data_IF_789337442181
#
_entry.id   IF_789337442181
#
_cell.length_a   1.000
_cell.length_b   1.000
_cell.length_c   1.000
_cell.angle_alpha   90.00
_cell.angle_beta   90.00
_cell.angle_gamma   90.00
#
_symmetry.space_group_name_H-M   'P 1'
#
loop_
_entity.id
_entity.type
_entity.pdbx_description
1 polymer ?
#
# COMPACT_ATOMS: atom_id res chain seq x y z
N UNK A 1 8.75 20.35 -26.21
CA UNK A 1 9.97 19.60 -26.37
C UNK A 1 9.94 18.14 -27.79
N UNK A 2 8.69 17.48 -27.86
CA UNK A 2 9.06 16.57 -28.83
C UNK A 2 8.86 17.54 -30.05
N UNK A 3 8.05 18.58 -30.13
CA UNK A 3 8.20 19.76 -31.14
C UNK A 3 9.31 20.30 -31.45
N UNK A 4 9.80 20.58 -30.43
CA UNK A 4 11.43 21.65 -30.94
C UNK A 4 12.23 20.86 -30.71
N UNK A 5 12.79 19.51 -31.01
CA UNK A 5 13.44 18.61 -31.50
C UNK A 5 13.13 18.20 -33.09
N UNK A 6 11.65 18.13 -33.43
CA UNK A 6 11.17 17.95 -35.06
C UNK A 6 11.59 19.40 -35.26
N UNK A 7 11.40 20.78 -35.14
CA UNK A 7 11.72 21.74 -35.13
C UNK A 7 13.47 21.94 -35.29
N UNK A 8 14.52 21.94 -34.73
CA UNK A 8 15.92 22.25 -34.44
C UNK A 8 16.31 20.41 -36.17
N UNK A 9 15.67 19.65 -36.40
CA UNK A 9 16.29 18.76 -37.34
C UNK A 9 15.59 18.98 -38.44
N UNK A 10 14.84 19.93 -38.69
CA UNK A 10 13.91 20.89 -39.81
C UNK A 10 14.91 21.40 -40.29
N UNK A 11 15.24 22.43 -39.36
CA UNK A 11 15.83 23.63 -39.41
C UNK A 11 17.49 22.82 -40.50
N UNK A 12 17.60 22.02 -39.71
CA UNK A 12 19.00 21.93 -39.86
C UNK A 12 19.02 21.14 -41.30
N UNK A 13 17.52 20.70 -42.06
CA UNK A 13 17.32 19.76 -42.56
C UNK A 13 16.83 20.76 -44.31
N UNK A 14 16.64 21.63 -43.97
CA UNK A 14 16.04 23.31 -44.82
C UNK A 14 17.82 23.60 -45.30
N UNK A 15 18.22 24.31 -44.15
CA UNK A 15 18.98 25.08 -44.50
C UNK A 15 20.65 24.56 -45.10
N UNK A 16 20.59 22.81 -44.99
CA UNK A 16 21.30 21.91 -45.65
C UNK A 16 20.91 22.06 -46.81
N UNK A 17 19.74 21.31 -47.11
CA UNK A 17 19.60 21.76 -48.35
C UNK A 17 19.18 23.08 -49.64
N UNK A 18 19.39 23.75 -48.52
CA UNK A 18 19.41 25.19 -49.31
C UNK A 18 21.13 25.23 -49.87
N UNK A 19 22.05 24.80 -49.21
CA UNK A 19 23.59 24.59 -49.25
C UNK A 19 23.82 23.90 -50.13
N UNK A 20 23.12 22.85 -50.22
CA UNK A 20 23.51 21.72 -51.11
C UNK A 20 22.96 22.26 -52.73
N UNK A 21 22.29 22.30 -52.42
CA UNK A 21 21.28 23.39 -54.13
C UNK A 21 21.91 24.04 -54.69
N UNK A 22 22.52 25.32 -53.78
CA UNK A 22 23.24 26.42 -54.18
C UNK A 22 24.42 25.85 -54.97
N UNK A 23 25.27 24.72 -54.19
CA UNK A 23 26.24 24.00 -54.44
C UNK A 23 26.22 23.70 -55.65
N UNK A 24 25.75 22.67 -56.16
CA UNK A 24 25.10 22.23 -56.97
C UNK A 24 25.52 23.17 -58.33
N UNK A 25 24.10 23.98 -58.08
CA UNK A 25 23.96 24.64 -59.08
C UNK A 25 25.64 25.64 -59.55
N UNK A 26 26.21 25.93 -58.35
CA UNK A 26 27.48 26.31 -58.53
C UNK A 26 28.69 25.62 -59.37
N UNK A 27 28.39 24.49 -59.16
CA UNK A 27 29.10 23.21 -60.01
C UNK A 27 28.82 23.22 -61.33
N UNK A 28 27.49 23.16 -61.71
CA UNK A 28 26.57 23.39 -63.04
C UNK A 28 27.07 24.53 -63.85
N UNK A 29 27.26 25.50 -63.13
CA UNK A 29 27.40 26.97 -63.79
C UNK A 29 28.74 27.03 -63.81
N UNK A 30 29.24 26.66 -63.01
CA UNK A 30 31.05 26.97 -62.97
C UNK A 30 32.16 27.40 -63.86
N UNK A 31 32.23 26.76 -65.13
CA UNK A 31 32.61 27.69 -66.21
C UNK A 31 32.06 28.98 -66.84
N UNK A 32 30.95 29.26 -66.55
CA UNK A 32 30.79 31.14 -66.53
C UNK A 32 30.76 31.25 -65.28
N UNK A 33 30.81 30.96 -64.52
CA UNK A 33 30.86 31.91 -62.94
C UNK A 33 32.72 32.37 -63.31
N UNK A 34 33.44 31.53 -63.57
CA UNK A 34 35.23 31.44 -63.27
C UNK A 34 35.51 32.91 -64.31
N UNK A 35 34.71 32.24 -65.85
CA UNK A 35 35.30 33.75 -66.66
C UNK A 35 34.80 34.92 -66.23
N UNK A 36 33.71 35.08 -65.27
CA UNK A 36 33.07 36.52 -65.30
C UNK A 36 33.96 36.83 -63.99
N UNK A 37 34.22 36.26 -63.23
CA UNK A 37 34.56 36.77 -61.77
C UNK A 37 36.01 35.94 -61.11
N UNK A 38 36.69 35.45 -61.94
CA UNK A 38 38.00 35.01 -61.95
C UNK A 38 38.95 34.53 -60.56
N UNK A 39 38.35 34.89 -59.46
CA UNK A 39 38.50 34.65 -57.83
C UNK A 39 37.74 34.07 -57.04
N UNK A 40 36.61 34.82 -57.05
CA UNK A 40 35.43 34.58 -56.38
C UNK A 40 35.20 33.21 -56.25
N UNK A 41 35.55 32.23 -57.45
CA UNK A 41 35.09 30.62 -56.80
C UNK A 41 36.08 30.06 -55.91
N UNK A 42 37.14 30.40 -55.64
CA UNK A 42 38.03 30.06 -54.54
C UNK A 42 37.34 30.21 -52.91
N UNK A 43 36.67 31.81 -53.14
CA UNK A 43 36.43 32.66 -51.47
C UNK A 43 34.74 31.58 -51.66
N UNK A 44 34.00 31.14 -53.01
CA UNK A 44 32.65 30.62 -52.41
C UNK A 44 33.20 29.09 -52.28
N UNK A 45 34.24 28.19 -52.71
CA UNK A 45 34.64 27.19 -52.34
C UNK A 45 34.71 27.33 -51.02
N UNK A 46 35.42 28.35 -50.40
CA UNK A 46 35.84 28.06 -48.72
C UNK A 46 34.58 28.36 -48.38
N UNK A 47 33.93 29.88 -48.08
CA UNK A 47 33.00 29.74 -47.46
C UNK A 47 31.94 28.37 -47.59
N UNK A 48 31.89 27.35 -48.50
CA UNK A 48 30.83 26.35 -48.89
C UNK A 48 31.99 25.13 -47.87
N UNK A 49 32.88 25.16 -47.45
CA UNK A 49 33.29 24.00 -47.03
C UNK A 49 33.74 24.57 -45.26
N UNK A 50 33.43 25.36 -44.94
CA UNK A 50 33.14 26.04 -43.75
C UNK A 50 31.95 25.90 -43.96
N UNK A 51 30.62 26.57 -43.91
CA UNK A 51 29.27 25.71 -44.06
C UNK A 51 29.00 24.66 -43.94
N UNK A 52 29.59 23.57 -44.55
CA UNK A 52 29.71 21.62 -44.32
C UNK A 52 30.06 21.61 -42.88
N UNK A 53 30.81 22.29 -42.96
CA UNK A 53 31.90 21.41 -41.55
C UNK A 53 30.80 22.08 -40.12
N UNK A 54 30.52 23.41 -40.72
CA UNK A 54 29.62 24.36 -39.60
C UNK A 54 28.18 23.04 -39.32
N UNK A 55 27.88 22.46 -40.12
CA UNK A 55 26.36 21.97 -40.21
C UNK A 55 26.87 20.67 -39.68
N UNK A 56 28.18 20.27 -40.20
CA UNK A 56 28.27 18.53 -39.63
C UNK A 56 28.81 18.51 -38.12
N UNK A 57 29.33 19.69 -37.44
CA UNK A 57 29.48 19.85 -36.32
C UNK A 57 28.32 20.38 -35.81
N UNK A 58 27.32 21.22 -35.92
CA UNK A 58 26.03 21.13 -35.45
C UNK A 58 25.46 19.80 -35.30
N UNK A 59 25.37 18.84 -36.33
CA UNK A 59 24.63 18.07 -36.15
C UNK A 59 25.22 16.85 -35.32
N UNK A 60 26.42 16.50 -35.15
CA UNK A 60 27.39 15.59 -34.21
C UNK A 60 26.56 16.58 -32.83
N UNK A 61 27.30 17.54 -32.44
CA UNK A 61 26.81 18.20 -30.96
C UNK A 61 25.05 17.65 -30.81
N UNK A 62 24.30 17.91 -32.11
CA UNK A 62 22.63 17.24 -31.14
C UNK A 62 22.72 15.57 -31.35
N UNK A 63 23.38 15.01 -31.99
CA UNK A 63 23.40 13.99 -31.86
C UNK A 63 24.39 12.93 -30.38
N UNK A 64 24.83 14.02 -29.81
CA UNK A 64 25.74 14.27 -28.40
C UNK A 64 24.97 14.39 -27.49
N UNK A 65 23.89 15.63 -27.47
CA UNK A 65 23.17 15.86 -26.66
C UNK A 65 21.40 15.12 -26.57
N UNK A 66 21.23 14.03 -27.43
CA UNK A 66 20.33 13.49 -27.73
C UNK A 66 19.99 12.15 -27.21
N UNK A 67 21.54 11.59 -27.36
CA UNK A 67 22.59 10.03 -26.62
C UNK A 67 22.31 10.64 -25.54
N UNK A 68 23.46 11.58 -25.14
CA UNK A 68 23.06 11.98 -23.08
C UNK A 68 21.99 12.03 -22.70
N UNK A 69 20.64 12.90 -23.10
CA UNK A 69 19.46 12.41 -22.59
C UNK A 69 18.68 11.55 -22.58
N UNK A 70 19.03 10.21 -23.44
CA UNK A 70 18.30 9.04 -23.47
C UNK A 70 19.10 7.98 -22.39
N UNK A 71 20.69 8.15 -22.33
CA UNK A 71 21.40 7.92 -21.35
C UNK A 71 21.00 8.19 -19.88
N UNK A 72 20.73 9.51 -19.42
CA UNK A 72 20.34 9.92 -18.24
C UNK A 72 19.03 8.87 -18.29
N UNK A 73 17.79 9.33 -19.04
CA UNK A 73 16.45 8.79 -19.01
C UNK A 73 16.90 6.86 -18.58
N UNK A 74 17.72 6.05 -19.64
CA UNK A 74 17.81 4.93 -19.16
C UNK A 74 18.48 4.86 -17.37
N UNK A 75 19.28 5.41 -17.55
CA UNK A 75 19.60 5.38 -15.88
C UNK A 75 19.06 5.23 -15.09
N UNK A 76 17.86 6.54 -15.02
CA UNK A 76 17.16 6.67 -14.03
C UNK A 76 16.39 5.75 -13.79
N UNK A 77 15.36 5.18 -15.19
CA UNK A 77 14.58 4.20 -15.15
C UNK A 77 15.15 2.77 -14.46
N UNK A 78 16.74 2.49 -14.67
CA UNK A 78 17.75 1.55 -14.38
C UNK A 78 17.31 1.23 -12.89
N UNK A 79 18.08 2.22 -12.42
CA UNK A 79 17.72 2.89 -10.76
C UNK A 79 16.49 2.87 -10.32
N UNK A 80 15.47 3.24 -10.91
CA UNK A 80 13.65 3.11 -10.34
C UNK A 80 13.25 1.54 -10.11
N UNK A 81 13.82 0.61 -11.02
CA UNK A 81 13.61 -0.74 -11.32
C UNK A 81 14.52 -1.21 -10.27
N UNK A 82 15.83 -0.89 -9.71
CA UNK A 82 16.54 -1.64 -9.20
C UNK A 82 16.04 -1.40 -7.02
N UNK A 83 15.47 -0.20 -6.93
CA UNK A 83 15.49 0.39 -6.31
C UNK A 83 13.58 -0.17 -5.94
N UNK A 84 13.02 -0.52 -6.77
CA UNK A 84 11.36 -1.60 -6.50
C UNK A 84 11.58 -2.50 -6.57
N UNK A 85 12.67 -3.23 -7.28
CA UNK A 85 13.25 -5.07 -7.25
C UNK A 85 13.74 -4.74 -5.27
N UNK A 86 14.34 -3.96 -4.63
CA UNK A 86 15.02 -3.77 -3.49
C UNK A 86 13.72 -4.22 -2.79
N UNK A 87 12.62 -3.09 -2.62
CA UNK A 87 11.82 -3.06 -1.61
C UNK A 87 10.76 -4.27 -1.97
N UNK A 88 10.57 -4.58 -3.59
CA UNK A 88 9.76 -6.14 -3.45
C UNK A 88 10.60 -7.06 -2.61
N UNK A 89 12.14 -7.52 -2.93
CA UNK A 89 13.01 -8.29 -1.80
C UNK A 89 12.87 -8.56 -0.29
N UNK A 90 13.13 -6.87 -0.07
CA UNK A 90 12.48 -6.66 1.44
C UNK A 90 11.01 -7.29 1.77
N UNK A 91 10.49 -5.92 1.12
CA UNK A 91 8.88 -6.86 1.90
C UNK A 91 8.84 -8.61 1.93
N UNK A 92 8.81 -9.00 0.74
CA UNK A 92 8.60 -10.20 0.48
C UNK A 92 9.68 -11.41 1.74
N UNK A 93 10.95 -10.76 2.30
CA UNK A 93 11.69 -10.97 3.35
C UNK A 93 11.16 -11.19 4.54
N UNK A 94 10.20 -9.71 4.89
CA UNK A 94 10.04 -9.54 6.16
C UNK A 94 8.54 -9.32 6.51
N UNK A 95 8.12 -9.62 5.41
CA UNK A 95 6.47 -9.72 6.14
C UNK A 95 6.23 -10.80 7.29
N UNK A 96 4.93 -10.49 8.01
CA UNK A 96 4.57 -11.27 9.04
C UNK A 96 3.27 -12.20 8.73
N UNK A 97 2.81 -13.18 8.93
CA UNK A 97 1.55 -14.25 9.17
C UNK A 97 1.06 -14.38 10.30
N UNK A 98 0.14 -14.78 11.25
CA UNK A 98 -0.02 -15.29 12.00
C UNK A 98 -1.75 -16.18 11.56
N UNK A 99 -1.18 -17.19 12.20
CA UNK A 99 -2.81 -18.04 12.86
C UNK A 99 -3.01 -17.96 13.98
N UNK A 100 -4.53 -18.28 13.77
CA UNK A 100 -5.47 -18.50 15.30
C UNK A 100 -5.84 -19.58 15.94
N UNK A 101 -5.81 -19.70 16.80
CA UNK A 101 -5.53 -20.96 17.14
C UNK A 101 -5.97 -21.16 19.03
N UNK A 102 -6.23 -22.49 19.13
CA UNK A 102 -6.51 -22.96 20.56
C UNK A 102 -8.46 -22.49 20.98
N UNK A 103 -8.12 -21.60 21.11
CA UNK A 103 -9.81 -21.43 22.38
C UNK A 103 -10.05 -19.49 22.05
N UNK A 104 -10.94 -18.97 21.69
CA UNK A 104 -11.54 -17.80 21.21
C UNK A 104 -12.31 -17.40 22.52
N UNK A 105 -12.18 -16.44 23.20
CA UNK A 105 -12.88 -15.98 24.07
C UNK A 105 -13.57 -14.83 24.45
N UNK A 106 -15.23 -14.86 24.53
CA UNK A 106 -16.03 -13.85 24.25
C UNK A 106 -16.60 -13.28 25.90
N UNK A 107 -16.21 -12.00 26.56
CA UNK A 107 -16.81 -12.07 28.17
C UNK A 107 -16.89 -10.30 27.94
N UNK A 108 -17.43 -10.07 28.83
CA UNK A 108 -17.94 -8.59 29.28
C UNK A 108 -17.00 -7.54 29.73
N UNK A 109 -16.75 -6.37 29.37
CA UNK A 109 -15.33 -5.97 29.52
C UNK A 109 -15.87 -5.14 31.34
N UNK A 110 -14.22 -4.66 31.83
CA UNK A 110 -14.70 -4.33 33.22
C UNK A 110 -15.37 -2.64 33.30
N UNK A 111 -15.94 -2.26 33.80
CA UNK A 111 -17.16 -1.63 34.41
C UNK A 111 -15.31 -0.36 34.36
N UNK A 112 -14.36 -0.15 35.20
CA UNK A 112 -13.23 0.32 34.87
C UNK A 112 -12.69 0.69 33.41
N UNK A 113 -12.88 -0.38 33.11
CA UNK A 113 -12.00 -0.06 31.55
C UNK A 113 -12.58 0.43 30.54
N UNK A 114 -14.52 0.53 30.38
CA UNK A 114 -15.72 1.41 30.11
C UNK A 114 -15.57 3.02 30.45
N UNK A 115 -15.28 2.89 31.70
CA UNK A 115 -15.41 4.40 32.32
C UNK A 115 -13.98 5.19 31.58
N UNK A 116 -12.95 4.52 31.81
CA UNK A 116 -11.93 5.03 30.98
C UNK A 116 -11.59 5.25 29.85
N UNK A 117 -12.26 4.28 28.55
CA UNK A 117 -13.13 4.42 27.45
C UNK A 117 -13.88 6.06 27.46
N UNK A 118 -14.42 6.06 27.99
CA UNK A 118 -15.67 7.09 27.90
C UNK A 118 -14.75 8.42 28.32
N UNK A 119 -14.14 8.79 29.56
CA UNK A 119 -13.33 9.56 29.81
C UNK A 119 -12.05 10.44 28.77
N UNK A 120 -11.32 9.26 27.79
CA UNK A 120 -10.39 9.17 27.23
C UNK A 120 -11.06 9.89 25.72
N UNK A 121 -12.44 9.67 25.61
CA UNK A 121 -13.37 9.27 24.43
C UNK A 121 -12.06 8.92 23.35
N UNK A 122 -11.56 7.91 23.42
CA UNK A 122 -10.48 7.20 22.32
C UNK A 122 -11.24 5.68 22.24
N UNK A 123 -11.27 5.39 20.51
CA UNK A 123 -11.99 4.40 20.17
C UNK A 123 -10.96 3.52 19.74
N UNK A 124 -9.67 3.86 19.92
CA UNK A 124 -8.24 3.22 19.23
C UNK A 124 -8.23 1.41 19.22
N UNK A 125 -8.86 0.92 20.12
CA UNK A 125 -9.06 -0.35 20.23
C UNK A 125 -10.22 -1.15 20.19
N UNK A 126 -10.95 -0.40 19.91
CA UNK A 126 -12.45 -0.52 19.75
C UNK A 126 -13.37 -0.53 18.16
N UNK A 127 -14.30 -1.64 17.87
CA UNK A 127 -15.27 -1.90 16.66
C UNK A 127 -16.27 -1.64 17.13
N UNK A 128 -17.30 -0.96 16.66
CA UNK A 128 -18.37 -0.72 16.96
C UNK A 128 -19.33 -1.56 15.47
N UNK A 129 -20.47 -1.91 16.38
CA UNK A 129 -21.70 -2.80 15.54
C UNK A 129 -21.93 -1.80 14.15
N UNK A 130 -22.15 -2.41 13.50
CA UNK A 130 -22.59 -1.54 12.13
C UNK A 130 -24.10 -0.84 12.41
N UNK A 131 -23.92 0.90 12.06
CA UNK A 131 -25.18 1.74 12.31
C UNK A 131 -24.42 2.27 13.60
N UNK A 132 -23.79 2.50 14.21
CA UNK A 132 -23.59 2.69 15.21
C UNK A 132 -22.40 4.37 15.21
N UNK A 133 -22.78 5.03 15.92
CA UNK A 133 -21.87 6.90 15.88
C UNK A 133 -21.33 6.35 17.35
N UNK A 134 -19.98 6.97 17.54
CA UNK A 134 -18.95 6.90 18.75
C UNK A 134 -19.76 8.14 19.34
N UNK A 135 -20.26 8.99 19.28
CA UNK A 135 -20.49 10.19 19.41
C UNK A 135 -21.82 10.09 20.58
N UNK A 136 -22.42 9.01 20.07
CA UNK A 136 -23.79 8.94 20.51
C UNK A 136 -22.99 7.20 22.11
N UNK A 137 -22.51 7.19 21.74
CA UNK A 137 -21.72 6.06 22.75
C UNK A 137 -21.58 6.94 23.67
N UNK A 138 -20.49 7.66 23.56
CA UNK A 138 -19.96 8.30 24.64
C UNK A 138 -20.86 9.10 25.28
N UNK A 139 -22.21 9.79 24.84
CA UNK A 139 -23.23 10.42 25.87
C UNK A 139 -24.01 9.62 26.26
N UNK A 140 -24.16 8.43 25.97
CA UNK A 140 -25.10 7.60 26.29
C UNK A 140 -24.49 5.99 26.81
N UNK A 141 -23.21 5.78 27.21
CA UNK A 141 -22.98 4.45 27.43
C UNK A 141 -23.83 3.62 27.95
N UNK A 142 -24.55 3.45 28.80
CA UNK A 142 -25.92 2.47 29.06
C UNK A 142 -26.80 2.15 28.09
N UNK A 143 -26.44 2.28 26.90
CA UNK A 143 -27.30 1.90 26.55
C UNK A 143 -26.77 0.89 25.10
N UNK A 144 -25.40 0.58 25.42
CA UNK A 144 -24.18 -0.28 24.29
C UNK A 144 -23.80 -1.00 25.94
N UNK A 145 -23.53 -2.07 25.08
CA UNK A 145 -22.96 -3.36 25.55
C UNK A 145 -21.72 -3.27 25.14
N UNK A 146 -20.51 -3.76 26.00
CA UNK A 146 -18.65 -3.59 25.81
C UNK A 146 -18.30 -4.77 26.32
N UNK A 147 -18.25 -5.22 25.31
CA UNK A 147 -17.58 -7.20 25.22
C UNK A 147 -16.51 -7.13 24.44
N UNK A 148 -15.22 -7.69 25.29
CA UNK A 148 -14.08 -8.25 24.63
C UNK A 148 -13.54 -10.00 23.90
N UNK A 149 -13.16 -9.79 22.99
CA UNK A 149 -13.01 -10.80 22.40
C UNK A 149 -11.58 -10.99 22.52
N UNK A 150 -11.02 -12.46 23.36
CA UNK A 150 -9.77 -12.66 23.18
C UNK A 150 -9.60 -13.78 22.34
N UNK A 151 -8.42 -13.64 21.63
CA UNK A 151 -8.27 -15.16 20.59
C UNK A 151 -6.30 -15.11 20.51
N UNK A 152 -6.24 -16.65 21.06
CA UNK A 152 -4.47 -16.72 20.74
C UNK A 152 -4.09 -16.93 19.23
N UNK A 153 -2.50 -16.46 18.67
CA UNK A 153 -2.40 -16.75 17.80
C UNK A 153 -0.70 -17.22 17.71
N UNK A 154 -0.40 -17.50 17.07
CA UNK A 154 1.01 -17.89 16.45
C UNK A 154 1.70 -17.15 15.51
N UNK A 155 3.00 -16.81 15.11
CA UNK A 155 3.37 -15.78 13.59
C UNK A 155 3.91 -17.37 13.14
N UNK A 156 3.18 -17.67 12.29
CA UNK A 156 3.19 -18.79 11.15
C UNK A 156 4.33 -18.72 10.21
N UNK A 157 4.16 -17.58 9.65
CA UNK A 157 5.44 -16.78 8.71
C UNK A 157 6.53 -15.93 8.83
N UNK A 158 7.59 -15.48 8.40
CA UNK A 158 7.60 -14.48 8.84
C UNK A 158 8.46 -13.93 10.16
N UNK A 159 8.62 -12.58 10.50
CA UNK A 159 9.33 -11.77 11.24
C UNK A 159 8.52 -11.49 12.34
N UNK A 160 8.68 -11.22 13.60
CA UNK A 160 8.13 -10.62 14.76
C UNK A 160 7.13 -9.56 14.40
N UNK A 161 5.94 -9.38 15.06
CA UNK A 161 4.83 -8.80 14.56
C UNK A 161 5.40 -7.56 15.77
N UNK A 162 5.03 -5.88 15.10
CA UNK A 162 4.97 -4.74 15.94
C UNK A 162 3.81 -4.39 16.09
N UNK A 163 2.64 -4.50 15.37
CA UNK A 163 1.03 -4.20 15.33
C UNK A 163 0.19 -5.10 14.66
N UNK A 164 -0.86 -5.09 15.00
CA UNK A 164 -2.08 -5.74 14.55
C UNK A 164 -2.82 -4.95 14.52
N UNK A 165 -3.66 -4.40 13.40
CA UNK A 165 -4.74 -3.69 12.73
C UNK A 165 -6.46 -4.68 12.90
N UNK A 166 -7.49 -4.18 12.27
CA UNK A 166 -8.90 -4.71 11.98
C UNK A 166 -9.32 -3.99 11.57
N UNK A 167 -9.67 -4.21 10.33
CA UNK A 167 -10.58 -3.24 9.63
C UNK A 167 -12.49 -3.38 9.63
N UNK A 168 -12.48 -4.69 9.60
CA UNK A 168 -13.48 -5.45 9.75
C UNK A 168 -13.82 -6.53 10.85
N UNK A 169 -14.76 -6.93 11.02
CA UNK A 169 -15.10 -8.33 11.73
C UNK A 169 -16.03 -8.72 11.30
N UNK A 170 -16.71 -9.91 10.57
CA UNK A 170 -18.03 -10.25 10.24
C UNK A 170 -18.49 -11.60 11.48
N UNK A 171 -19.68 -12.09 12.20
CA UNK A 171 -19.49 -13.04 12.67
C UNK A 171 -21.17 -13.70 12.31
N UNK A 172 -21.30 -14.64 12.20
CA UNK A 172 -22.48 -15.42 11.12
C UNK A 172 -23.68 -16.44 12.71
N UNK A 173 -23.85 -16.36 12.69
CA UNK A 173 -25.19 -16.92 13.31
C UNK A 173 -26.64 -16.88 13.06
N UNK A 174 -26.93 -18.09 13.03
CA UNK A 174 -28.96 -18.16 12.13
C UNK A 174 -28.88 -17.81 11.21
N UNK A 175 -28.15 -17.54 10.23
CA UNK A 175 -27.98 -16.92 8.65
C UNK A 175 -28.37 -14.99 9.03
N UNK A 176 -27.98 -14.80 9.93
CA UNK A 176 -27.62 -13.58 10.07
C UNK A 176 -26.22 -12.90 10.25
N UNK A 177 -25.38 -11.86 9.88
CA UNK A 177 -24.02 -11.66 9.64
C UNK A 177 -24.36 -10.04 10.65
N UNK A 178 -23.56 -10.11 11.61
CA UNK A 178 -23.51 -9.43 12.69
C UNK A 178 -22.13 -8.85 12.18
N UNK A 179 -21.92 -7.26 12.09
CA UNK A 179 -20.76 -6.48 11.41
C UNK A 179 -20.39 -5.47 12.17
N UNK A 180 -19.20 -5.51 12.47
CA UNK A 180 -18.16 -4.63 13.55
C UNK A 180 -17.49 -3.71 12.66
N UNK A 181 -17.31 -2.39 12.72
CA UNK A 181 -16.65 -1.86 12.05
C UNK A 181 -15.15 -0.85 12.58
N UNK A 182 -14.19 -0.58 12.25
CA UNK A 182 -13.09 0.83 12.78
C UNK A 182 -14.25 1.86 12.66
N UNK A 183 -14.34 2.95 14.09
CA UNK A 183 -15.32 3.79 14.02
C UNK A 183 -14.83 5.03 13.17
N UNK A 184 -15.84 5.76 12.79
CA UNK A 184 -15.14 6.57 11.72
C UNK A 184 -14.20 7.71 12.36
N UNK A 185 -14.37 7.91 13.33
CA UNK A 185 -13.23 9.23 14.09
C UNK A 185 -11.93 8.13 14.04
N UNK A 186 -11.22 6.98 13.79
CA UNK A 186 -10.33 6.02 13.73
C UNK A 186 -10.24 5.41 12.23
N UNK A 187 -8.65 5.76 11.63
CA UNK A 187 -8.44 4.80 10.65
C UNK A 187 -8.63 3.08 10.94
N UNK A 188 -7.90 2.88 11.94
CA UNK A 188 -7.76 1.39 11.80
C UNK A 188 -8.24 1.05 13.63
N UNK A 189 -8.20 -0.13 13.84
CA UNK A 189 -8.93 -0.29 15.16
C UNK A 189 -7.62 -1.56 15.72
N UNK A 190 -6.63 -1.25 16.68
CA UNK A 190 -5.56 -1.74 17.21
C UNK A 190 -6.24 -2.67 18.01
N UNK A 191 -5.40 -3.74 18.08
CA UNK A 191 -5.23 -4.73 18.47
C UNK A 191 -4.41 -4.63 20.00
N UNK A 192 -4.67 -5.01 21.12
CA UNK A 192 -3.87 -5.45 22.41
C UNK A 192 -3.07 -6.77 21.96
N UNK A 193 -1.86 -6.45 22.12
CA UNK A 193 -0.80 -7.66 21.77
C UNK A 193 -0.38 -8.28 22.96
N UNK A 194 -0.98 -8.95 23.90
CA UNK A 194 -0.86 -9.92 25.25
C UNK A 194 0.71 -10.90 25.07
N UNK A 195 1.59 -10.80 25.39
CA UNK A 195 2.34 -12.13 25.09
C UNK A 195 2.00 -12.98 26.82
N UNK A 196 1.73 -14.00 26.94
CA UNK A 196 1.56 -15.14 28.27
C UNK A 196 2.91 -15.57 28.35
N UNK A 197 3.78 -15.32 29.40
CA UNK A 197 5.26 -16.09 29.90
C UNK A 197 4.82 -17.41 29.39
N UNK A 198 3.92 -17.82 30.68
CA UNK A 198 3.81 -19.37 30.77
C UNK A 198 3.27 -20.18 29.73
N UNK A 199 1.83 -19.81 28.78
CA UNK A 199 1.64 -20.72 28.01
C UNK A 199 2.76 -20.22 26.79
N UNK A 200 3.66 -19.54 26.59
CA UNK A 200 4.49 -18.77 25.77
C UNK A 200 3.32 -18.64 24.52
N UNK A 201 2.49 -17.87 24.58
CA UNK A 201 1.76 -17.60 23.54
C UNK A 201 1.29 -16.30 23.71
N UNK A 202 0.93 -15.41 22.25
CA UNK A 202 0.49 -13.96 22.00
C UNK A 202 -1.17 -14.24 21.91
N UNK A 203 -1.63 -13.27 22.62
CA UNK A 203 -2.68 -12.99 22.49
C UNK A 203 -3.44 -11.58 21.60
N UNK A 204 -4.49 -11.70 20.95
CA UNK A 204 -4.88 -10.30 20.09
C UNK A 204 -6.61 -10.43 21.31
N UNK A 205 -6.61 -8.68 21.84
CA UNK A 205 -7.62 -8.76 22.47
C UNK A 205 -8.20 -7.46 21.34
N UNK A 206 -9.69 -7.45 21.13
CA UNK A 206 -10.85 -6.83 20.60
C UNK A 206 -11.54 -6.50 20.96
N UNK A 207 -11.92 -5.06 21.37
CA UNK A 207 -13.17 -4.80 22.15
C UNK A 207 -14.15 -4.65 21.16
N UNK A 208 -15.47 -4.86 20.98
CA UNK A 208 -16.33 -4.93 20.31
C UNK A 208 -17.72 -3.56 21.45
N UNK A 209 -18.03 -2.97 20.44
CA UNK A 209 -19.67 -2.11 21.02
C UNK A 209 -20.62 -2.47 20.06
N UNK A 210 -21.85 -3.14 21.17
CA UNK A 210 -23.10 -3.23 19.87
C UNK A 210 -24.01 -2.11 21.06
N UNK A 211 -25.14 -2.48 20.75
CA UNK A 211 -26.46 -2.38 21.22
C UNK A 211 -26.99 -3.47 22.58
N UNK A 212 -27.65 -2.35 23.35
CA UNK A 212 -28.11 -3.48 24.67
C UNK A 212 -28.92 -4.41 24.43
N UNK A 213 -29.64 -4.11 23.31
CA UNK A 213 -30.84 -4.42 23.09
C UNK A 213 -30.34 -5.98 21.66
N UNK A 214 -29.08 -5.72 21.08
CA UNK A 214 -28.51 -6.93 20.36
C UNK A 214 -28.73 -8.22 20.87
N UNK A 215 -28.76 -9.08 19.98
CA UNK A 215 -28.68 -10.08 20.30
C UNK A 215 -27.58 -10.80 19.83
N UNK A 216 -26.33 -10.00 19.66
CA UNK A 216 -25.05 -11.00 19.05
C UNK A 216 -24.49 -11.46 20.40
N UNK A 217 -24.69 -11.01 21.78
CA UNK A 217 -24.02 -11.83 23.01
C UNK A 217 -24.64 -11.40 23.59
N UNK A 218 -25.49 -12.78 24.75
CA UNK A 218 -26.09 -12.67 25.77
C UNK A 218 -24.98 -13.19 27.27
N UNK A 219 -24.79 -12.82 28.17
CA UNK A 219 -23.82 -13.32 29.04
C UNK A 219 -24.01 -14.23 29.71
N UNK A 220 -25.90 -14.61 30.09
CA UNK A 220 -26.43 -15.42 30.14
C UNK A 220 -26.87 -16.26 29.52
N UNK A 221 -26.69 -16.79 28.37
CA UNK A 221 -26.48 -17.73 27.50
C UNK A 221 -25.72 -17.85 26.49
N UNK A 222 -25.51 -19.61 26.00
CA UNK A 222 -24.67 -19.79 25.04
C UNK A 222 -24.65 -19.22 23.78
N UNK A 223 -24.30 -18.04 22.79
CA UNK A 223 -24.00 -17.67 21.89
C UNK A 223 -23.33 -18.65 21.17
N UNK A 224 -24.28 -19.01 19.81
CA UNK A 224 -23.92 -19.97 18.97
C UNK A 224 -23.24 -18.92 17.33
N UNK A 225 -22.11 -19.71 17.28
CA UNK A 225 -21.62 -19.01 15.80
C UNK A 225 -21.10 -19.58 15.17
N UNK A 226 -22.22 -19.62 13.48
CA UNK A 226 -21.42 -20.53 12.85
C UNK A 226 -19.81 -20.20 11.93
N UNK A 227 -19.75 -19.35 11.54
CA UNK A 227 -18.37 -18.26 11.27
C UNK A 227 -17.87 -17.23 11.57
N UNK A 228 -16.44 -16.76 11.74
CA UNK A 228 -16.31 -15.54 12.26
C UNK A 228 -14.98 -15.38 10.89
N UNK A 229 -15.50 -13.83 10.57
CA UNK A 229 -14.65 -13.91 9.25
C UNK A 229 -13.76 -12.63 9.91
N UNK A 230 -12.74 -12.20 9.87
CA UNK A 230 -11.79 -11.39 10.08
C UNK A 230 -10.57 -10.45 9.14
N UNK A 231 -11.23 -9.08 8.65
CA UNK A 231 -10.09 -8.25 7.71
C UNK A 231 -9.07 -7.53 8.64
N UNK A 232 -7.69 -7.89 8.62
CA UNK A 232 -6.53 -8.05 9.63
C UNK A 232 -5.47 -7.27 8.90
N UNK A 233 -4.82 -6.30 9.33
CA UNK A 233 -3.59 -5.84 8.61
C UNK A 233 -2.59 -6.24 10.12
N UNK A 234 -1.48 -6.76 9.40
CA UNK A 234 -0.17 -7.34 10.53
C UNK A 234 0.85 -6.18 10.06
N UNK A 235 1.95 -5.52 10.83
CA UNK A 235 2.67 -5.03 10.53
C UNK A 235 3.88 -5.97 11.59
N UNK A 236 5.07 -6.02 10.74
CA UNK A 236 6.39 -6.67 10.83
C UNK A 236 7.04 -5.54 11.95
N UNK A 237 7.95 -5.83 12.47
CA UNK A 237 8.96 -5.21 12.90
C UNK A 237 9.91 -4.13 12.53
N UNK A 238 10.26 -4.82 11.15
CA UNK A 238 10.77 -4.20 9.92
C UNK A 238 9.85 -3.35 9.31
N UNK A 239 8.75 -2.84 9.47
CA UNK A 239 7.62 -2.19 8.71
C UNK A 239 7.08 -2.76 7.88
N UNK A 240 7.24 -4.07 7.70
CA UNK A 240 6.18 -4.42 6.45
C UNK A 240 4.75 -5.09 6.79
N UNK A 241 3.76 -4.01 6.14
CA UNK A 241 2.14 -4.65 6.39
C UNK A 241 2.08 -5.39 5.58
N UNK A 242 0.89 -6.59 5.65
CA UNK A 242 0.41 -7.35 5.00
C UNK A 242 -0.94 -7.07 5.21
N UNK A 243 -2.29 -6.89 4.16
CA UNK A 243 -3.48 -7.63 4.50
C UNK A 243 -3.91 -8.44 3.80
N UNK A 244 -5.05 -9.24 4.36
CA UNK A 244 -4.91 -10.12 5.22
C UNK A 244 -6.92 -10.72 5.50
N UNK A 245 -7.51 -11.81 5.04
CA UNK A 245 -8.95 -12.55 5.55
C UNK A 245 -8.15 -13.35 6.60
N UNK A 246 -8.46 -13.41 7.59
CA UNK A 246 -8.54 -14.68 8.96
C UNK A 246 -9.67 -15.32 8.71
N UNK A 247 -10.50 -16.37 8.10
CA UNK A 247 -12.14 -17.23 8.53
C UNK A 247 -11.82 -17.79 10.09
N UNK A 248 -12.55 -17.85 10.56
CA UNK A 248 -12.46 -19.06 11.84
C UNK A 248 -13.42 -19.97 11.72
N UNK A 249 -12.84 -21.11 12.15
CA UNK A 249 -14.36 -22.19 12.03
C UNK A 249 -13.86 -22.95 13.67
N UNK A 250 -14.80 -23.14 14.02
CA UNK A 250 -14.86 -23.30 15.90
C UNK A 250 -16.22 -24.27 16.04
N UNK A 251 -16.09 -24.58 17.43
CA UNK A 251 -17.06 -25.58 17.62
C UNK A 251 -17.71 -24.39 18.80
N UNK A 252 -18.94 -24.50 19.00
CA UNK A 252 -19.51 -23.67 19.97
C UNK A 252 -19.19 -24.35 21.56
N UNK A 253 -19.48 -23.12 22.48
CA UNK A 253 -19.53 -23.61 24.06
C UNK A 253 -20.56 -24.55 24.44
N UNK A 254 -20.09 -25.49 25.05
CA UNK A 254 -21.39 -26.58 25.76
C UNK A 254 -22.11 -25.67 26.99
N UNK A 255 -20.93 -24.66 27.53
CA UNK A 255 -21.40 -24.50 29.22
C UNK A 255 -20.92 -22.92 28.97
N UNK A 256 -22.20 -22.12 29.90
CA UNK A 256 -21.21 -20.68 30.25
C UNK A 256 -20.06 -21.03 31.37
N UNK A 257 -18.73 -20.09 31.08
CA UNK A 257 -17.82 -20.51 32.46
C UNK A 257 -18.26 -19.75 33.75
N UNK A 258 -18.03 -19.88 34.67
CA UNK A 258 -18.18 -19.11 35.97
C UNK A 258 -18.20 -17.77 36.00
N UNK A 259 -17.64 -17.06 34.99
CA UNK A 259 -17.20 -16.00 35.01
C UNK A 259 -18.21 -15.37 33.84
N UNK A 260 -19.30 -15.94 32.98
CA UNK A 260 -20.23 -15.32 32.18
C UNK A 260 -19.24 -15.38 30.18
N UNK A 261 -17.88 -16.31 30.88
CA UNK A 261 -17.01 -15.92 29.12
C UNK A 261 -17.64 -17.46 28.73
N UNK A 262 -17.79 -17.11 27.23
CA UNK A 262 -18.07 -18.17 26.48
C UNK A 262 -16.89 -18.41 25.15
N UNK A 263 -16.86 -19.74 25.62
CA UNK A 263 -15.17 -20.52 24.73
C UNK A 263 -15.23 -20.94 23.63
N UNK A 264 -15.07 -20.60 23.02
CA UNK A 264 -15.09 -20.97 21.38
C UNK A 264 -13.75 -21.93 20.86
N UNK A 265 -13.69 -23.23 20.86
CA UNK A 265 -13.01 -23.65 20.03
C UNK A 265 -12.74 -23.69 18.51
N UNK A 266 -11.38 -23.07 18.62
CA UNK A 266 -10.96 -23.10 17.15
C UNK A 266 -10.45 -24.63 16.71
N UNK A 267 -10.94 -24.63 15.77
CA UNK A 267 -10.74 -25.98 14.77
C UNK A 267 -9.79 -25.96 13.59
N UNK A 268 -9.95 -24.66 13.08
CA UNK A 268 -9.77 -24.09 11.71
C UNK A 268 -9.29 -22.77 11.62
N UNK A 269 -8.21 -22.02 11.24
CA UNK A 269 -7.86 -20.92 10.60
C UNK A 269 -7.21 -21.13 9.78
N UNK A 270 -7.85 -19.89 8.18
CA UNK A 270 -7.61 -20.06 6.88
C UNK A 270 -6.96 -18.45 6.98
N UNK A 271 -6.02 -18.15 6.71
CA UNK A 271 -5.53 -17.43 6.33
C UNK A 271 -5.27 -16.69 5.09
N UNK A 272 -6.22 -15.67 4.49
CA UNK A 272 -5.99 -15.29 2.76
C UNK A 272 -5.41 -13.85 2.66
N UNK A 273 -4.28 -13.88 1.66
CA UNK A 273 -3.57 -12.56 1.84
C UNK A 273 -4.44 -12.05 0.78
N UNK A 274 -4.72 -10.34 0.78
CA UNK A 274 -5.39 -9.65 -0.29
C UNK A 274 -4.65 -9.18 -0.87
N UNK A 275 -3.90 -8.17 -0.38
CA UNK A 275 -2.88 -7.56 -1.12
C UNK A 275 -1.17 -7.72 -0.98
N UNK A 276 -0.50 -7.65 -1.80
CA UNK A 276 0.97 -7.89 -1.57
C UNK A 276 1.58 -7.22 -0.53
N UNK A 277 2.21 -7.47 0.02
CA UNK A 277 3.20 -7.24 1.25
C UNK A 277 3.96 -5.93 1.35
N UNK A 278 3.49 -4.46 1.60
CA UNK A 278 4.32 -3.27 1.46
C UNK A 278 4.88 -2.35 2.50
N UNK A 279 6.32 -1.92 2.03
CA UNK A 279 6.93 -0.98 3.33
C UNK A 279 6.11 -0.19 3.43
N UNK A 280 5.82 0.16 5.02
CA UNK A 280 5.06 1.20 5.81
C UNK A 280 6.27 1.79 6.27
N UNK A 281 5.85 3.15 6.07
CA UNK A 281 6.75 4.16 7.06
C UNK A 281 6.61 3.93 8.81
N UNK A 282 7.57 3.26 9.49
CA UNK A 282 6.89 3.07 11.04
C UNK A 282 6.41 4.49 11.55
N UNK A 283 5.52 5.00 11.64
CA UNK A 283 5.46 6.51 12.22
C UNK A 283 6.00 6.37 13.97
N UNK A 284 7.36 6.36 13.81
CA UNK A 284 7.71 6.59 15.48
C UNK A 284 7.24 7.92 16.26
#
# INVERSE_FOLDING_TARGET
MKKDKNTIIMTIGIVGSIVFLLATLMLLFGDELDQMFNVIGIRVATLFVAFASFLSSMLFSLLILLHNRTVVKINDDTNHRAELFRELQFASGNYSIIEFMDRMLIYEESSRYVDRLIQRKSMIFHMIEEGLVSDHIFKNPNDYQFVSLKIPFRVIEGKTISSITFDKLRFERNGQNFEFFTPESEHESRAFLLYNEVTKRNNVIINLIMRRDSVFYDPKKINVFSKIKIYINITSLLGVKVKGNSELYFTNPEQIEGDGTNTYRINSANFTLTEMPKIVKIQG
#
